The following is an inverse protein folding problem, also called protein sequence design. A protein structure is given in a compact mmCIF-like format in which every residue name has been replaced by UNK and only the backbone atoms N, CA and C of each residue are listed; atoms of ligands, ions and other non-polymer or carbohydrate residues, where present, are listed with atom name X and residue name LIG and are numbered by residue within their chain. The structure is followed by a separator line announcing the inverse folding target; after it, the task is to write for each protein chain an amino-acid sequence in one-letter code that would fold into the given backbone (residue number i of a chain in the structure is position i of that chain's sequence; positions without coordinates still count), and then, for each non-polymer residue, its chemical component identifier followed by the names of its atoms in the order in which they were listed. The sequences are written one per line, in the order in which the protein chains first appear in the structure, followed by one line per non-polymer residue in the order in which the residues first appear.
data_IF_591033568746
#
_entry.id   IF_591033568746
#
_cell.length_a   1.000
_cell.length_b   1.000
_cell.length_c   1.000
_cell.angle_alpha   90.00
_cell.angle_beta   90.00
_cell.angle_gamma   90.00
#
_symmetry.space_group_name_H-M   'P 1'
#
loop_
_entity.id
_entity.type
_entity.pdbx_description
1 polymer ?
#
# COMPACT_ATOMS: atom_id res chain seq x y z
N UNK A 1 -11.64 21.81 -13.33
CA UNK A 1 -11.57 20.59 -13.20
C UNK A 1 -10.55 19.78 -12.43
N UNK A 2 -10.38 18.76 -11.73
CA UNK A 2 -9.02 18.00 -11.44
C UNK A 2 -9.00 17.54 -12.24
N UNK A 3 -8.11 16.67 -12.71
CA UNK A 3 -7.91 15.48 -13.63
C UNK A 3 -8.29 14.65 -12.52
N UNK A 4 -7.98 13.02 -12.74
CA UNK A 4 -8.23 12.27 -12.35
C UNK A 4 -7.24 11.61 -11.31
N UNK A 5 -6.20 11.88 -11.92
CA UNK A 5 -5.12 11.61 -10.79
C UNK A 5 -4.80 12.98 -9.32
N UNK A 6 -5.10 13.92 -9.76
CA UNK A 6 -5.54 14.97 -8.92
C UNK A 6 -6.54 14.76 -8.21
N UNK A 7 -7.81 14.55 -8.37
CA UNK A 7 -9.05 13.80 -7.63
C UNK A 7 -8.48 12.91 -6.78
N UNK A 8 -8.02 11.51 -7.19
CA UNK A 8 -7.63 10.45 -5.89
C UNK A 8 -5.97 11.32 -5.70
N UNK A 9 -5.34 11.59 -5.47
CA UNK A 9 -4.34 12.73 -4.57
C UNK A 9 -5.08 13.14 -3.82
N UNK A 10 -6.12 14.26 -4.14
CA UNK A 10 -6.59 14.98 -3.08
C UNK A 10 -7.53 14.34 -1.94
N UNK A 11 -7.78 12.46 -2.27
CA UNK A 11 -8.05 12.21 -0.96
C UNK A 11 -7.29 11.50 -0.04
N UNK A 12 -6.09 11.54 -0.72
CA UNK A 12 -5.08 11.19 0.28
C UNK A 12 -4.28 12.18 1.28
N UNK A 13 -4.28 11.70 2.75
CA UNK A 13 -3.55 12.62 3.63
C UNK A 13 -2.51 12.41 4.00
N UNK A 14 -1.08 12.95 4.36
CA UNK A 14 0.10 12.19 4.79
C UNK A 14 0.28 11.38 5.85
N UNK A 15 -0.78 11.06 6.35
CA UNK A 15 -0.50 10.06 7.49
C UNK A 15 -1.14 8.45 6.79
N UNK A 16 -1.89 8.84 5.90
CA UNK A 16 -2.27 7.45 5.04
C UNK A 16 -1.24 6.73 4.63
N UNK A 17 -1.78 5.79 4.85
CA UNK A 17 -0.48 4.19 4.55
C UNK A 17 -1.31 3.47 3.49
N UNK A 18 -0.79 3.38 2.13
CA UNK A 18 -1.07 3.21 1.12
C UNK A 18 -0.87 1.03 1.47
N UNK A 19 -1.45 0.12 1.46
CA UNK A 19 -1.03 -1.08 1.50
C UNK A 19 -1.04 -1.78 -0.27
N UNK A 20 -0.10 -2.25 -1.02
CA UNK A 20 -0.05 -2.45 -2.07
C UNK A 20 -0.29 -4.09 -2.02
N UNK A 21 -1.09 -4.35 -2.86
CA UNK A 21 -0.86 -5.89 -3.37
C UNK A 21 0.17 -6.02 -3.97
N UNK A 22 0.69 -7.14 -4.23
CA UNK A 22 1.72 -7.51 -4.95
C UNK A 22 1.85 -7.40 -6.48
N UNK A 23 1.20 -7.66 -7.18
CA UNK A 23 0.91 -7.14 -8.68
C UNK A 23 1.45 -5.58 -8.56
N UNK A 24 1.44 -5.11 -7.92
CA UNK A 24 1.71 -3.09 -7.98
C UNK A 24 3.07 -2.96 -7.34
N UNK A 25 4.03 -4.21 -6.76
CA UNK A 25 5.50 -3.96 -6.41
C UNK A 25 6.22 -2.98 -6.80
N UNK A 26 5.76 -2.69 -8.26
CA UNK A 26 6.45 -1.81 -9.41
C UNK A 26 6.14 -0.66 -9.33
N UNK A 27 4.89 -0.39 -8.76
CA UNK A 27 4.41 1.66 -8.13
C UNK A 27 5.03 2.16 -6.98
N UNK A 28 5.40 1.17 -6.18
CA UNK A 28 6.33 1.89 -4.90
C UNK A 28 7.28 3.10 -5.37
N UNK A 29 8.48 2.93 -6.04
CA UNK A 29 9.07 4.13 -6.18
C UNK A 29 8.30 5.19 -7.26
N UNK A 30 7.02 4.85 -7.43
CA UNK A 30 6.64 6.16 -7.80
C UNK A 30 5.83 7.00 -6.69
N UNK A 31 4.99 6.14 -5.86
CA UNK A 31 4.31 6.32 -4.45
C UNK A 31 4.73 7.12 -3.67
N UNK A 32 6.53 6.63 -3.25
CA UNK A 32 7.48 7.01 -2.82
C UNK A 32 7.89 8.49 -2.98
N UNK A 33 7.91 8.54 -4.12
CA UNK A 33 8.63 10.18 -5.18
C UNK A 33 7.31 10.78 -4.50
N UNK A 34 5.97 10.71 -4.78
CA UNK A 34 4.88 11.16 -4.61
C UNK A 34 5.19 11.98 -2.68
N UNK A 35 5.45 11.65 -2.19
CA UNK A 35 5.83 12.08 -0.40
C UNK A 35 4.53 10.75 0.24
N UNK A 36 4.25 9.75 -0.63
CA UNK A 36 3.00 8.95 0.07
C UNK A 36 4.02 7.77 1.28
N UNK A 37 3.22 7.38 2.05
CA UNK A 37 3.59 6.30 2.95
C UNK A 37 2.66 4.68 1.96
N UNK A 38 4.04 3.83 1.72
CA UNK A 38 3.33 2.74 1.29
C UNK A 38 3.77 1.71 2.20
N UNK A 39 2.89 0.58 2.17
CA UNK A 39 2.91 -0.54 2.91
C UNK A 39 2.83 -1.79 2.10
N UNK A 40 4.14 -2.77 2.20
CA UNK A 40 3.77 -4.20 1.31
C UNK A 40 3.37 -5.25 2.41
N UNK A 41 2.31 -6.14 1.84
CA UNK A 41 2.93 -7.54 2.82
C UNK A 41 4.38 -8.31 2.32
N UNK A 42 4.54 -9.03 3.67
CA UNK A 42 5.89 -9.41 3.86
C UNK A 42 6.08 -10.42 2.58
N UNK A 43 6.79 -10.44 2.04
CA UNK A 43 7.45 -11.97 1.17
C UNK A 43 8.33 -13.05 1.90
N UNK A 44 7.83 -14.47 1.68
CA UNK A 44 8.53 -15.25 2.06
C UNK A 44 9.35 -15.10 1.10
N UNK A 45 10.93 -15.38 1.43
CA UNK A 45 12.08 -14.94 0.86
C UNK A 45 12.38 -16.87 0.81
N UNK A 46 13.48 -17.60 1.59
CA UNK A 46 14.28 -18.53 1.72
C UNK A 46 13.11 -19.55 2.94
N UNK A 47 12.17 -18.65 3.37
CA UNK A 47 12.11 -19.36 4.30
C UNK A 47 10.20 -19.90 4.19
N UNK A 48 9.74 -21.25 5.22
CA UNK A 48 8.59 -21.61 4.47
C UNK A 48 7.33 -21.09 5.86
N UNK A 49 7.74 -19.93 6.30
CA UNK A 49 6.51 -19.56 6.90
C UNK A 49 7.05 -17.76 7.69
N UNK A 50 6.71 -17.16 8.04
CA UNK A 50 6.87 -15.80 8.63
C UNK A 50 6.87 -16.02 10.12
N UNK A 51 8.06 -14.98 10.35
CA UNK A 51 7.66 -14.67 11.82
C UNK A 51 6.76 -14.04 12.63
N UNK A 52 6.28 -14.76 13.55
CA UNK A 52 5.04 -14.01 14.07
C UNK A 52 5.13 -12.36 14.34
N UNK A 53 6.27 -11.69 14.05
CA UNK A 53 6.41 -10.36 13.73
C UNK A 53 5.79 -9.88 12.36
N UNK A 54 6.67 -10.55 11.49
CA UNK A 54 6.29 -10.25 10.02
C UNK A 54 4.60 -10.66 9.85
N UNK A 55 4.41 -12.15 10.17
CA UNK A 55 2.69 -12.23 9.94
C UNK A 55 1.88 -10.80 10.60
N UNK A 56 1.84 -10.55 11.58
CA UNK A 56 1.58 -9.65 12.62
C UNK A 56 1.35 -8.08 11.96
N UNK A 57 2.32 -7.62 11.92
CA UNK A 57 2.78 -6.18 11.25
C UNK A 57 1.89 -5.70 10.60
N UNK A 58 1.43 -6.44 9.07
CA UNK A 58 0.37 -5.86 7.81
C UNK A 58 -1.24 -6.41 8.67
N UNK A 59 -1.67 -6.64 9.84
CA UNK A 59 -2.84 -7.41 10.62
C UNK A 59 -3.13 -6.27 11.35
N UNK A 60 -2.18 -5.21 11.62
CA UNK A 60 -2.18 -4.00 12.58
C UNK A 60 -2.93 -2.66 11.67
N UNK A 61 -3.09 -2.58 10.31
CA UNK A 61 -3.68 -1.90 9.42
C UNK A 61 -5.14 -2.01 9.07
N UNK A 62 -5.97 -1.24 9.63
CA UNK A 62 -7.35 -0.64 9.76
C UNK A 62 -7.49 -0.58 8.20
N UNK A 63 -8.27 -1.75 7.70
CA UNK A 63 -8.57 -1.79 5.89
C UNK A 63 -10.01 -1.17 5.54
N UNK A 64 -9.54 0.11 4.74
CA UNK A 64 -10.84 0.60 4.43
C UNK A 64 -9.76 0.27 2.95
N UNK A 65 -10.59 -1.07 2.69
CA UNK A 65 -10.68 -1.60 0.85
C UNK A 65 -11.57 -0.73 -0.03
N UNK A 66 -10.54 0.14 -0.78
CA UNK A 66 -11.31 0.73 -2.13
C UNK A 66 -11.41 -0.37 -3.05
N UNK A 67 -12.63 -0.63 -3.26
CA UNK A 67 -12.47 -1.84 -4.48
C UNK A 67 -12.71 -0.58 -5.92
N UNK A 68 -11.97 -0.67 -6.72
CA UNK A 68 -11.50 -0.14 -8.40
C UNK A 68 -11.94 -1.10 -9.07
N UNK A 69 -13.32 -0.96 -9.35
CA UNK A 69 -13.75 -1.77 -10.56
C UNK A 69 -14.31 -0.66 -11.88
N UNK A 70 -13.99 -1.30 -12.94
CA UNK A 70 -13.85 -0.99 -14.10
C UNK A 70 -15.25 -0.71 -14.88
#
# INVERSE_FOLDING_TARGET
MLNNEQQVLSWLRDDNVLVLDRGFRDTINTLLRLGLQVAMSSFLHNAKQFSAYEANRPRLVTKTRWVIES
#
